data_IF_512841660733
#
_entry.id   IF_512841660733
#
_cell.length_a   1.000
_cell.length_b   1.000
_cell.length_c   1.000
_cell.angle_alpha   90.00
_cell.angle_beta   90.00
_cell.angle_gamma   90.00
#
_symmetry.space_group_name_H-M   'P 1'
#
loop_
_entity.id
_entity.type
_entity.pdbx_description
1 polymer ?
#
# COMPACT_ATOMS: atom_id res chain seq x y z
N UNK A 1 4.60 30.13 -5.69
CA UNK A 1 4.73 28.97 -6.15
C UNK A 1 3.98 28.35 -5.05
N UNK A 2 3.09 27.48 -4.86
CA UNK A 2 3.02 26.42 -3.63
C UNK A 2 4.07 25.16 -4.13
N UNK A 3 5.30 24.61 -3.68
CA UNK A 3 5.93 23.27 -4.31
C UNK A 3 4.74 22.31 -4.50
N UNK A 4 4.99 21.66 -5.65
CA UNK A 4 4.85 20.72 -6.18
C UNK A 4 4.72 19.67 -4.95
N UNK A 5 3.77 19.57 -4.19
CA UNK A 5 3.84 18.59 -3.15
C UNK A 5 3.92 17.24 -2.98
N UNK A 6 5.20 16.76 -3.63
CA UNK A 6 5.71 15.35 -4.27
C UNK A 6 4.81 14.07 -3.34
N UNK A 7 4.20 14.15 -4.61
CA UNK A 7 3.20 12.44 -3.59
C UNK A 7 3.38 11.77 -3.10
N UNK A 8 3.33 11.85 -1.99
CA UNK A 8 4.13 10.70 -1.02
C UNK A 8 3.09 9.45 -1.17
N UNK A 9 3.97 8.27 -1.44
CA UNK A 9 3.12 6.92 -1.86
C UNK A 9 3.55 5.54 -0.73
N UNK A 10 3.11 4.76 -0.24
CA UNK A 10 3.08 3.99 -0.05
C UNK A 10 2.90 2.62 -0.32
N UNK A 11 4.17 1.69 -0.23
CA UNK A 11 3.43 0.13 -1.08
C UNK A 11 4.07 -0.74 0.66
N UNK A 12 2.65 -1.40 0.59
CA UNK A 12 2.26 -2.87 1.30
C UNK A 12 3.19 -3.85 0.89
N UNK A 13 4.04 -4.54 1.90
CA UNK A 13 4.60 -5.51 1.14
C UNK A 13 4.69 -6.55 2.14
N UNK A 14 4.21 -7.58 1.84
CA UNK A 14 4.64 -9.51 2.51
C UNK A 14 5.72 -9.62 2.41
N UNK A 15 6.26 -10.24 3.10
CA UNK A 15 7.74 -11.11 3.35
C UNK A 15 8.54 -11.35 1.86
N UNK A 16 7.71 -12.06 0.80
CA UNK A 16 8.15 -12.63 0.30
C UNK A 16 7.57 -12.72 -1.16
N UNK A 17 7.00 -11.20 -1.40
CA UNK A 17 6.47 -10.94 -2.40
C UNK A 17 7.53 -9.34 -3.28
N UNK A 18 8.83 -9.65 -2.70
CA UNK A 18 9.72 -8.37 -3.16
C UNK A 18 9.96 -7.91 -4.79
N UNK A 19 10.43 -9.74 -5.44
CA UNK A 19 10.78 -9.65 -6.90
C UNK A 19 9.56 -9.18 -7.73
N UNK A 20 8.63 -9.82 -7.87
CA UNK A 20 7.25 -9.46 -8.72
C UNK A 20 7.25 -8.22 -8.67
N UNK A 21 7.30 -7.47 -7.00
CA UNK A 21 6.54 -5.76 -7.34
C UNK A 21 7.91 -5.09 -8.07
N UNK A 22 9.05 -5.21 -7.53
CA UNK A 22 10.29 -4.53 -8.29
C UNK A 22 9.67 -4.14 -10.11
N UNK A 23 9.42 -5.28 -10.67
CA UNK A 23 9.41 -5.70 -11.71
C UNK A 23 7.69 -4.16 -12.39
N UNK A 24 6.96 -4.31 -11.27
CA UNK A 24 5.85 -3.63 -11.18
C UNK A 24 6.28 -1.92 -11.22
N UNK A 25 6.80 -2.02 -10.29
CA UNK A 25 7.14 -0.61 -9.79
C UNK A 25 8.25 0.45 -11.06
N UNK A 26 9.05 -0.69 -11.58
CA UNK A 26 9.82 0.05 -12.88
C UNK A 26 8.87 -0.02 -13.91
N UNK A 27 7.80 -0.77 -14.48
CA UNK A 27 7.09 -1.05 -15.28
C UNK A 27 5.75 0.24 -15.44
N UNK A 28 5.38 0.79 -13.89
CA UNK A 28 4.51 1.93 -14.13
C UNK A 28 5.50 3.23 -13.85
N UNK A 29 7.34 3.22 -14.24
CA UNK A 29 7.72 4.55 -14.01
C UNK A 29 7.78 4.69 -12.47
N UNK A 30 7.22 4.31 -11.67
CA UNK A 30 7.44 4.76 -9.81
C UNK A 30 8.51 4.51 -9.61
N UNK A 31 9.71 3.82 -9.91
CA UNK A 31 10.62 3.58 -9.39
C UNK A 31 11.61 5.02 -9.18
N UNK A 32 11.13 5.80 -9.42
CA UNK A 32 11.48 7.43 -9.02
C UNK A 32 10.72 8.36 -8.21
N UNK A 33 9.13 7.71 -7.86
CA UNK A 33 8.63 8.70 -7.13
C UNK A 33 8.56 8.17 -5.32
N UNK A 34 8.82 9.18 -4.88
CA UNK A 34 9.15 9.28 -3.32
C UNK A 34 8.18 8.12 -2.32
N UNK A 35 8.58 6.67 -2.65
CA UNK A 35 8.05 5.71 -2.62
C UNK A 35 8.07 4.97 -0.99
N UNK A 36 8.05 4.86 0.18
CA UNK A 36 7.73 4.48 1.78
C UNK A 36 7.44 2.95 1.11
N UNK A 37 8.64 2.35 2.03
CA UNK A 37 8.25 0.53 1.83
C UNK A 37 7.83 -0.02 3.10
N UNK A 38 6.15 -0.46 2.76
CA UNK A 38 5.73 -1.13 4.69
C UNK A 38 5.67 -2.42 4.75
N UNK A 39 6.57 -3.10 5.26
CA UNK A 39 6.75 -4.32 5.20
C UNK A 39 6.10 -4.61 6.73
N UNK A 40 4.51 -5.17 6.02
CA UNK A 40 3.83 -5.78 7.56
C UNK A 40 4.35 -7.12 8.04
N UNK A 41 5.12 -7.49 9.00
CA UNK A 41 5.52 -8.54 9.50
C UNK A 41 4.06 -9.30 9.82
N UNK A 42 4.24 -10.51 9.31
CA UNK A 42 2.72 -11.47 9.93
C UNK A 42 2.75 -12.60 8.64
N UNK A 43 2.62 -13.76 8.73
CA UNK A 43 1.61 -14.66 8.35
C UNK A 43 0.39 -14.58 8.64
N UNK A 44 -0.47 -13.20 7.81
CA UNK A 44 -1.86 -13.06 7.94
C UNK A 44 -2.43 -13.65 7.34
N UNK A 45 -3.21 -15.09 7.99
CA UNK A 45 -4.52 -15.03 7.30
C UNK A 45 -5.83 -14.49 7.17
N UNK A 46 -6.23 -13.55 7.54
CA UNK A 46 -7.25 -12.51 7.79
C UNK A 46 -6.76 -11.10 7.72
N UNK A 47 -7.83 -10.07 6.58
CA UNK A 47 -7.48 -8.87 6.87
C UNK A 47 -6.99 -8.25 7.74
N UNK A 48 -8.01 -8.78 8.92
CA UNK A 48 -8.09 -8.26 10.23
C UNK A 48 -6.85 -8.11 11.07
N UNK A 49 -6.03 -8.54 11.07
CA UNK A 49 -5.17 -8.87 11.80
C UNK A 49 -3.79 -7.93 10.95
N UNK A 50 -3.77 -7.49 10.31
CA UNK A 50 -2.88 -6.34 9.52
C UNK A 50 -3.53 -5.03 9.11
N UNK A 51 -4.64 -5.08 9.62
CA UNK A 51 -5.56 -4.02 9.11
C UNK A 51 -5.16 -2.63 10.42
N UNK A 52 -5.21 -3.17 11.51
CA UNK A 52 -4.55 -2.34 12.75
C UNK A 52 -3.02 -1.77 12.61
N UNK A 53 -2.60 -2.64 12.25
CA UNK A 53 -0.58 -2.35 12.52
C UNK A 53 -0.59 -1.32 11.13
N UNK A 54 -1.38 -1.48 10.25
CA UNK A 54 -1.77 -0.75 8.82
C UNK A 54 -1.90 0.56 8.92
N UNK A 55 -3.04 0.59 9.96
CA UNK A 55 -3.95 2.35 10.38
C UNK A 55 -2.79 2.71 11.23
N UNK A 56 -2.21 2.02 12.31
CA UNK A 56 -1.09 2.93 12.91
C UNK A 56 -0.12 3.61 12.31
N UNK A 57 0.74 2.50 11.23
CA UNK A 57 1.73 2.85 10.04
C UNK A 57 1.57 4.05 9.56
N UNK A 58 0.34 3.85 8.28
CA UNK A 58 0.07 5.31 7.90
C UNK A 58 -0.29 6.32 8.87
N UNK A 59 -0.61 6.28 9.98
CA UNK A 59 -0.58 7.49 11.14
C UNK A 59 0.25 7.91 11.31
N UNK A 60 1.43 7.40 11.73
CA UNK A 60 2.74 7.42 11.44
C UNK A 60 3.64 8.40 10.56
N UNK A 61 3.34 7.75 9.69
CA UNK A 61 3.81 8.02 8.29
C UNK A 61 2.79 8.35 7.19
N UNK A 62 1.93 9.62 7.06
CA UNK A 62 0.60 9.79 6.67
C UNK A 62 1.40 9.88 4.75
N UNK A 63 0.33 8.92 3.82
CA UNK A 63 0.94 9.11 2.71
C UNK A 63 -0.42 9.16 2.15
N UNK A 64 -0.34 9.86 0.73
CA UNK A 64 -1.67 9.94 -0.42
C UNK A 64 -2.17 8.74 -1.44
N UNK A 65 -1.43 7.93 -1.23
CA UNK A 65 -1.65 6.57 -1.75
C UNK A 65 -0.94 5.51 -1.24
N UNK A 66 -1.56 4.52 -0.69
CA UNK A 66 -1.05 3.22 -0.23
C UNK A 66 -1.64 2.09 -1.78
N UNK A 67 -0.33 1.49 -1.84
CA UNK A 67 0.13 0.33 -2.96
C UNK A 67 -0.28 -0.97 -2.21
N UNK A 68 -1.17 -1.72 -2.84
CA UNK A 68 -1.33 -3.13 -2.48
C UNK A 68 -0.77 -4.33 -3.38
N UNK A 69 -0.27 -5.27 -2.88
CA UNK A 69 0.21 -6.44 -4.05
C UNK A 69 -1.44 -7.13 -4.25
N UNK A 70 -1.39 -7.63 -5.63
CA UNK A 70 -2.54 -8.33 -5.73
C UNK A 70 -2.84 -9.86 -5.13
N UNK A 71 -4.55 -9.89 -4.90
CA UNK A 71 -4.76 -10.89 -4.00
C UNK A 71 -5.87 -10.39 -3.31
N UNK A 72 -6.44 -11.78 -3.32
CA UNK A 72 -8.02 -11.23 -2.25
C UNK A 72 -7.77 -10.76 -1.11
N UNK A 73 -6.70 -11.10 -0.22
CA UNK A 73 -6.59 -10.88 1.13
C UNK A 73 -5.91 -9.29 0.77
N UNK A 74 -5.73 -8.30 0.15
CA UNK A 74 -4.76 -7.08 0.01
C UNK A 74 -5.95 -6.29 -0.80
N UNK A 75 -6.81 -6.86 -1.66
CA UNK A 75 -8.25 -5.69 -1.80
C UNK A 75 -8.90 -5.92 -0.75
N UNK A 76 -9.08 -6.82 -0.34
CA UNK A 76 -10.13 -6.70 1.35
C UNK A 76 -9.01 -5.60 2.24
N UNK A 77 -8.42 -5.77 2.74
CA UNK A 77 -7.44 -4.95 3.31
C UNK A 77 -7.53 -3.37 2.86
N UNK A 78 -7.38 -3.11 1.13
CA UNK A 78 -7.10 -1.66 0.39
C UNK A 78 -8.59 -1.32 0.83
N UNK A 79 -9.55 -1.92 0.82
CA UNK A 79 -11.61 -1.48 1.12
C UNK A 79 -11.15 -1.01 2.48
N UNK A 80 -10.99 -1.91 3.53
CA UNK A 80 -10.85 -1.64 4.91
C UNK A 80 -10.35 -0.72 5.33
N UNK A 81 -9.40 -0.52 4.73
CA UNK A 81 -8.12 0.44 4.66
C UNK A 81 -8.79 2.10 4.66
N UNK A 82 -9.23 1.80 3.87
CA UNK A 82 -10.03 3.44 2.84
C UNK A 82 -11.65 3.44 4.12
N UNK A 83 -12.54 2.77 4.09
CA UNK A 83 -13.53 3.00 4.93
C UNK A 83 -12.82 3.21 6.22
N UNK A 84 -11.98 3.23 6.95
CA UNK A 84 -11.32 3.14 8.58
C UNK A 84 -10.61 4.58 8.33
N UNK A 85 -10.15 5.23 7.21
CA UNK A 85 -9.83 6.20 7.26
C UNK A 85 -10.50 7.39 6.43
N UNK A 86 -11.34 6.97 6.20
CA UNK A 86 -12.63 7.87 5.29
C UNK A 86 -11.98 8.35 4.13
N UNK A 87 -10.75 7.80 3.46
CA UNK A 87 -10.20 8.09 2.37
C UNK A 87 -10.91 6.88 1.29
N UNK A 88 -10.54 7.25 0.29
CA UNK A 88 -11.01 6.57 -1.28
C UNK A 88 -9.57 5.45 -1.46
N UNK A 89 -9.68 4.09 -1.55
CA UNK A 89 -8.52 3.35 -1.51
C UNK A 89 -8.98 2.98 -3.41
N UNK A 90 -7.77 2.82 -4.32
CA UNK A 90 -7.76 2.08 -5.54
C UNK A 90 -6.94 0.41 -5.21
N UNK A 91 -8.02 -0.28 -5.89
CA UNK A 91 -7.51 -1.72 -6.08
C UNK A 91 -7.68 -2.14 -6.97
N UNK A 92 -6.19 -2.77 -7.53
CA UNK A 92 -6.08 -3.46 -9.04
C UNK A 92 -7.03 -4.97 -9.12
N UNK A 93 -7.92 -4.63 -10.11
CA UNK A 93 -8.66 -5.84 -10.63
C UNK A 93 -7.73 -6.58 -11.87
N UNK A 94 -6.86 -7.52 -11.42
CA UNK A 94 -6.79 -8.29 -12.87
C UNK A 94 -8.10 -8.35 -13.35
N UNK A 95 -8.15 -8.65 -14.86
CA UNK A 95 -9.02 -9.48 -15.83
C UNK A 95 -8.24 -10.11 -16.92
#
# INVERSE_FOLDING_TARGET
MPEDAAMKMAIVMAANDSAAMGGWLVANDLASADLERWTIDGEAEVAGQLLDALVVQWRQTPVDIVLFPAGALADELATRLAWRLRGAAYARCNR
#
